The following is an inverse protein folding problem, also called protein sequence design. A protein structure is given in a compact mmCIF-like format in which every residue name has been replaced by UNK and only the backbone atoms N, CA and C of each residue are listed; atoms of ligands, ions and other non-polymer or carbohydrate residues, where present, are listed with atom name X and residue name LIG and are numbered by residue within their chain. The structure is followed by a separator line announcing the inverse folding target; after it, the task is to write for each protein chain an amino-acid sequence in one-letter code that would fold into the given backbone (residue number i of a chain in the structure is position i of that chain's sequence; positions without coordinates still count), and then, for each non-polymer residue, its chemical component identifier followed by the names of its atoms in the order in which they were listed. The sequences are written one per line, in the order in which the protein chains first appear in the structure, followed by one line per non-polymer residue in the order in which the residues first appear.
data_IF_898835198609
#
_entry.id   IF_898835198609
#
_cell.length_a   1.000
_cell.length_b   1.000
_cell.length_c   1.000
_cell.angle_alpha   90.00
_cell.angle_beta   90.00
_cell.angle_gamma   90.00
#
_symmetry.space_group_name_H-M   'P 1'
#
loop_
_entity.id
_entity.type
_entity.pdbx_description
1 polymer ?
#
# COMPACT_ATOMS: atom_id res chain seq x y z
N UNK A 1 12.17 -3.11 -11.23
CA UNK A 1 12.15 -1.56 -11.87
C UNK A 1 12.75 -0.93 -12.78
N UNK A 2 14.10 -1.10 -13.18
CA UNK A 2 14.56 -0.31 -14.46
C UNK A 2 14.24 -1.09 -15.76
N UNK A 3 13.39 -2.02 -16.07
CA UNK A 3 12.52 -2.56 -16.59
C UNK A 3 11.22 -2.59 -17.01
N UNK A 4 11.12 -2.28 -15.55
CA UNK A 4 9.52 -1.13 -15.59
C UNK A 4 8.55 -1.80 -14.10
N UNK A 5 8.03 -1.29 -14.07
CA UNK A 5 6.62 -2.00 -13.26
C UNK A 5 5.22 -2.53 -13.63
N UNK A 6 5.02 -3.57 -13.16
CA UNK A 6 3.92 -4.30 -13.46
C UNK A 6 2.45 -3.62 -12.95
N UNK A 7 2.91 -3.14 -11.56
CA UNK A 7 1.70 -2.47 -11.21
C UNK A 7 1.86 -1.41 -10.11
N UNK A 8 0.76 -0.20 -10.19
CA UNK A 8 0.86 0.59 -9.46
C UNK A 8 -0.71 0.69 -8.77
N UNK A 9 -0.63 1.04 -7.57
CA UNK A 9 -1.61 1.16 -6.38
C UNK A 9 -1.49 1.86 -5.48
N UNK A 10 -2.78 2.71 -5.37
CA UNK A 10 -2.49 4.18 -4.37
C UNK A 10 -4.16 3.95 -3.52
N UNK A 11 -3.34 3.61 -2.00
CA UNK A 11 -4.45 2.88 -1.24
C UNK A 11 -4.84 4.02 -0.16
N UNK A 12 -5.98 4.60 -0.54
CA UNK A 12 -6.24 5.80 0.25
C UNK A 12 -6.80 5.24 1.66
N UNK A 13 -5.96 5.48 2.45
CA UNK A 13 -6.37 5.17 4.07
C UNK A 13 -6.71 6.15 5.35
N UNK A 14 -7.57 5.78 6.25
CA UNK A 14 -7.87 6.38 7.10
C UNK A 14 -7.52 5.89 8.76
N UNK A 15 -7.63 6.65 9.80
CA UNK A 15 -7.29 5.64 11.45
C UNK A 15 -7.88 4.53 11.48
N UNK A 16 -7.33 3.67 11.80
CA UNK A 16 -7.84 2.42 12.18
C UNK A 16 -7.50 1.29 10.78
N UNK A 17 -7.43 2.01 9.48
CA UNK A 17 -7.38 1.05 8.20
C UNK A 17 -6.01 0.21 8.74
N UNK A 18 -6.02 -1.16 7.68
CA UNK A 18 -5.23 -2.10 7.52
C UNK A 18 -4.70 -2.00 6.51
N UNK A 19 -3.46 -1.96 5.50
CA UNK A 19 -3.37 -1.63 4.76
C UNK A 19 -2.29 -3.15 4.56
N UNK A 20 -2.27 -4.67 3.82
CA UNK A 20 -1.31 -5.32 3.57
C UNK A 20 -0.49 -5.46 2.36
N UNK A 21 1.32 -5.23 2.48
CA UNK A 21 1.98 -5.31 1.55
C UNK A 21 2.40 -6.65 1.30
N UNK A 22 2.07 -6.83 0.18
CA UNK A 22 2.30 -8.51 -0.29
C UNK A 22 3.82 -8.83 -0.76
N UNK A 23 4.81 -9.62 -0.66
CA UNK A 23 5.55 -9.56 -1.25
C UNK A 23 6.25 -9.58 -2.76
N UNK A 24 7.36 -8.59 -2.95
CA UNK A 24 7.57 -8.37 -4.17
C UNK A 24 7.13 -6.98 -4.26
N UNK A 25 6.22 -6.46 -3.55
CA UNK A 25 5.75 -4.73 -3.64
C UNK A 25 6.94 -4.28 -2.93
N UNK A 26 7.49 -2.82 -3.65
CA UNK A 26 7.86 -1.84 -3.21
C UNK A 26 6.92 -0.86 -2.23
N UNK A 27 7.12 -0.18 -1.43
CA UNK A 27 5.90 1.11 -1.05
C UNK A 27 6.21 2.12 -0.41
N UNK A 28 5.38 3.03 -0.54
CA UNK A 28 5.89 4.33 -0.01
C UNK A 28 4.84 5.39 0.56
N UNK A 29 4.80 5.46 1.84
CA UNK A 29 3.25 6.23 2.71
C UNK A 29 3.40 7.89 2.00
N UNK A 30 2.38 8.58 1.71
CA UNK A 30 2.05 9.94 1.70
C UNK A 30 1.17 10.35 2.38
N UNK A 31 1.83 11.86 3.34
CA UNK A 31 1.01 12.29 4.13
C UNK A 31 -0.13 13.21 3.06
N UNK A 32 -1.03 13.14 2.85
CA UNK A 32 -1.55 14.17 1.91
C UNK A 32 -2.51 15.17 2.83
N UNK A 33 -2.61 14.82 4.13
CA UNK A 33 -4.13 15.77 4.83
C UNK A 33 -2.14 17.16 5.62
N UNK A 34 -3.26 17.84 6.34
CA UNK A 34 -2.40 18.90 7.32
C UNK A 34 -2.26 18.68 8.50
N UNK A 35 -2.06 17.64 8.87
CA UNK A 35 -1.98 17.17 10.12
C UNK A 35 -0.99 15.84 10.06
N UNK A 36 -0.55 15.40 11.27
CA UNK A 36 -0.18 14.05 11.46
C UNK A 36 -0.28 12.94 11.12
N UNK A 37 0.24 11.89 10.23
CA UNK A 37 0.06 10.47 9.52
C UNK A 37 0.91 9.87 10.36
N UNK A 38 0.01 9.13 11.68
CA UNK A 38 0.82 8.36 12.48
C UNK A 38 0.10 7.18 11.89
N UNK A 39 1.52 5.82 12.30
CA UNK A 39 1.29 4.32 11.34
C UNK A 39 1.89 3.48 12.33
N UNK A 40 1.63 2.21 12.62
CA UNK A 40 2.29 1.34 12.98
C UNK A 40 2.93 0.05 12.19
N UNK A 41 3.86 -0.54 11.75
CA UNK A 41 4.09 -1.74 10.79
C UNK A 41 4.51 -2.57 11.77
N UNK A 42 3.65 -3.84 11.14
CA UNK A 42 4.09 -5.34 12.07
C UNK A 42 5.12 -5.76 11.00
N UNK A 43 6.39 -6.55 11.19
CA UNK A 43 6.95 -7.09 9.90
C UNK A 43 7.50 -8.37 10.65
N UNK A 44 8.39 -9.08 9.98
CA UNK A 44 9.26 -9.99 10.36
C UNK A 44 10.49 -9.11 11.03
N UNK A 45 10.66 -10.50 11.86
CA UNK A 45 12.29 -9.81 12.66
C UNK A 45 13.68 -9.89 11.77
N UNK A 46 13.31 -10.65 10.61
CA UNK A 46 14.18 -10.55 9.77
C UNK A 46 14.32 -10.13 8.62
N UNK A 47 13.52 -8.87 8.83
CA UNK A 47 13.02 -8.09 7.89
C UNK A 47 14.04 -7.19 7.37
N UNK A 48 14.55 -6.69 6.24
CA UNK A 48 15.44 -5.60 5.75
C UNK A 48 14.75 -4.66 5.13
N UNK A 49 14.87 -3.52 4.73
CA UNK A 49 14.05 -2.45 3.99
C UNK A 49 15.52 -1.74 2.92
N UNK A 50 14.83 -2.42 1.91
CA UNK A 50 15.90 -2.32 0.22
C UNK A 50 15.52 -1.38 -0.26
N UNK A 51 16.06 -0.13 0.07
CA UNK A 51 15.74 1.31 -0.15
C UNK A 51 16.85 1.73 -1.60
N UNK A 52 17.56 1.06 -2.33
CA UNK A 52 18.36 1.21 -2.90
C UNK A 52 17.13 1.60 -4.98
N UNK A 53 16.41 0.18 -4.88
CA UNK A 53 15.74 0.63 -5.98
C UNK A 53 14.82 1.90 -6.05
N UNK A 54 14.62 1.92 -5.10
CA UNK A 54 13.49 3.78 -4.73
C UNK A 54 14.89 4.87 -4.97
N UNK A 55 15.72 4.29 -4.42
CA UNK A 55 17.07 5.72 -4.63
C UNK A 55 17.53 5.78 -6.08
N UNK A 56 17.22 4.77 -6.85
CA UNK A 56 17.69 4.65 -8.21
C UNK A 56 16.52 5.61 -9.34
N UNK A 57 15.36 5.12 -8.79
CA UNK A 57 14.21 5.27 -9.71
C UNK A 57 13.50 6.95 -9.05
N UNK A 58 14.32 7.59 -8.09
CA UNK A 58 14.13 8.76 -7.81
C UNK A 58 12.36 8.97 -6.81
N UNK A 59 11.91 7.58 -6.38
CA UNK A 59 10.61 7.64 -6.16
C UNK A 59 9.79 6.37 -6.40
N UNK A 60 8.75 6.30 -6.30
CA UNK A 60 7.97 5.05 -6.94
C UNK A 60 7.20 5.89 -8.18
N UNK A 61 6.79 4.89 -9.02
CA UNK A 61 5.90 4.48 -10.50
C UNK A 61 4.95 6.30 -10.13
N UNK A 62 4.83 6.60 -9.38
CA UNK A 62 4.02 8.16 -9.40
C UNK A 62 4.24 8.94 -8.28
N UNK A 63 4.38 10.11 -8.77
CA UNK A 63 4.97 11.08 -7.82
C UNK A 63 3.44 12.19 -7.24
N UNK A 64 3.46 11.85 -5.81
CA UNK A 64 1.70 13.01 -5.51
C UNK A 64 2.13 14.41 -5.15
N UNK A 65 1.57 15.24 -5.83
CA UNK A 65 1.76 16.84 -6.11
C UNK A 65 0.26 17.32 -5.40
N UNK A 66 0.34 18.09 -4.31
CA UNK A 66 -0.79 19.35 -4.05
C UNK A 66 -1.71 19.69 -5.82
N UNK A 67 -3.11 18.99 -5.08
CA UNK A 67 -4.02 19.15 -5.81
C UNK A 67 -4.19 21.04 -6.16
N UNK A 68 -4.54 21.52 -7.48
CA UNK A 68 -4.96 23.12 -7.77
C UNK A 68 -5.36 23.58 -6.40
N UNK A 69 -5.61 24.59 -6.00
CA UNK A 69 -5.78 25.12 -4.80
C UNK A 69 -7.60 25.04 -4.54
N UNK A 70 -8.17 24.67 -5.48
CA UNK A 70 -9.77 24.27 -5.59
C UNK A 70 -9.87 23.28 -5.03
N UNK A 71 -8.99 21.70 -5.32
CA UNK A 71 -9.41 20.73 -5.02
C UNK A 71 -8.90 20.05 -3.81
N UNK A 72 -9.31 18.90 -3.04
CA UNK A 72 -8.95 18.14 -2.29
C UNK A 72 -8.20 16.86 -2.04
N UNK A 73 -8.48 16.04 -3.47
CA UNK A 73 -7.53 15.53 -3.92
C UNK A 73 -6.26 15.56 -4.33
N UNK A 74 -5.19 15.01 -4.19
CA UNK A 74 -4.48 14.74 -4.54
C UNK A 74 -3.74 14.19 -6.14
N UNK A 75 -2.74 15.28 -7.10
CA UNK A 75 -2.63 14.52 -8.33
C UNK A 75 -1.66 14.04 -8.24
N UNK A 76 -1.51 12.91 -8.46
CA UNK A 76 -0.78 12.16 -8.95
C UNK A 76 0.44 11.87 -10.52
N UNK A 77 1.26 12.35 -10.41
CA UNK A 77 2.16 12.53 -12.15
C UNK A 77 3.03 11.34 -12.02
N UNK A 78 3.06 10.75 -13.23
CA UNK A 78 3.97 9.13 -13.40
C UNK A 78 5.55 9.71 -13.20
N UNK A 79 6.09 8.69 -13.18
CA UNK A 79 7.88 9.26 -12.52
C UNK A 79 8.11 8.80 -14.01
N UNK A 80 9.37 10.01 -14.74
CA UNK A 80 9.92 9.22 -16.34
C UNK A 80 10.96 8.56 -15.82
N UNK A 81 11.36 8.40 -14.85
CA UNK A 81 12.95 7.21 -14.38
C UNK A 81 11.98 5.76 -14.58
N UNK A 82 11.03 5.40 -14.29
CA UNK A 82 10.58 4.62 -15.13
C UNK A 82 10.28 4.29 -16.33
N UNK A 83 11.35 3.25 -17.21
CA UNK A 83 10.91 2.89 -18.43
C UNK A 83 9.20 2.56 -19.10
N UNK A 84 8.66 1.81 -18.12
CA UNK A 84 7.38 1.44 -17.97
C UNK A 84 6.58 1.76 -17.09
N UNK A 85 5.27 2.48 -16.92
CA UNK A 85 4.53 2.34 -15.76
C UNK A 85 3.53 2.80 -16.51
N UNK A 86 2.59 1.18 -15.34
CA UNK A 86 1.25 1.12 -16.24
C UNK A 86 0.33 2.79 -14.96
N UNK A 87 -0.85 2.36 -15.72
CA UNK A 87 -1.75 3.19 -14.62
C UNK A 87 -1.84 3.16 -13.48
N UNK A 88 -2.00 3.91 -12.47
CA UNK A 88 -2.53 4.33 -11.40
C UNK A 88 -3.71 4.04 -10.78
N UNK A 89 -4.00 2.29 -10.08
CA UNK A 89 -5.02 1.99 -9.53
C UNK A 89 -5.45 2.95 -8.26
N UNK A 90 -6.47 3.36 -8.43
CA UNK A 90 -7.24 3.82 -6.77
C UNK A 90 -8.24 2.83 -6.25
N UNK A 91 -7.38 2.38 -5.05
CA UNK A 91 -8.54 1.66 -3.95
C UNK A 91 -8.40 2.25 -2.71
N UNK A 92 -9.34 1.68 -1.92
CA UNK A 92 -9.17 1.59 -0.06
C UNK A 92 -8.96 0.14 0.57
N UNK A 93 -8.17 0.43 1.62
CA UNK A 93 -8.41 -0.97 2.25
C UNK A 93 -9.25 -1.78 2.11
N UNK A 94 -9.46 -3.03 1.72
CA UNK A 94 -9.62 -4.27 1.74
C UNK A 94 -9.98 -5.09 2.82
N UNK A 95 -11.03 -5.49 3.18
CA UNK A 95 -10.81 -6.83 4.36
C UNK A 95 -10.82 -8.19 3.80
N UNK A 96 -11.06 -8.26 2.22
CA UNK A 96 -11.43 -8.97 1.72
C UNK A 96 -10.78 -10.48 2.07
N UNK A 97 -9.51 -10.69 2.86
CA UNK A 97 -8.53 -12.13 3.04
C UNK A 97 -8.64 -11.70 5.02
N UNK A 98 -8.71 -12.79 5.24
CA UNK A 98 -8.51 -12.94 6.54
C UNK A 98 -6.98 -12.96 7.43
N UNK A 99 -6.38 -11.85 6.58
CA UNK A 99 -4.84 -11.92 6.80
C UNK A 99 -4.92 -10.41 7.87
N UNK A 100 -5.68 -10.04 7.51
CA UNK A 100 -5.61 -8.32 8.58
C UNK A 100 -6.59 -8.64 9.27
N UNK A 101 -6.45 -7.97 10.79
CA UNK A 101 -7.03 -7.60 11.74
C UNK A 101 -8.19 -6.46 11.46
N UNK A 102 -9.31 -6.62 12.10
CA UNK A 102 -10.41 -5.74 11.58
C UNK A 102 -9.95 -4.27 11.95
N UNK A 103 -10.61 -3.21 11.37
CA UNK A 103 -10.28 -2.08 11.39
C UNK A 103 -10.32 -1.56 12.75
N UNK A 104 -9.65 -0.58 13.08
CA UNK A 104 -9.96 -0.19 14.87
C UNK A 104 -9.36 -1.15 15.56
N UNK A 105 -8.99 -2.36 15.78
CA UNK A 105 -8.26 -3.49 16.30
C UNK A 105 -6.94 -2.92 16.46
N UNK A 106 -6.26 -2.81 17.10
CA UNK A 106 -4.35 -2.56 17.54
C UNK A 106 -3.78 -3.65 16.66
N UNK A 107 -3.26 -3.67 15.66
CA UNK A 107 -1.94 -4.87 15.37
C UNK A 107 -1.39 -5.69 16.20
N UNK A 108 -0.51 -4.86 17.45
CA UNK A 108 0.20 -5.65 18.35
C UNK A 108 -0.94 -6.16 19.18
N UNK A 109 -2.10 -5.71 19.48
CA UNK A 109 -3.06 -6.83 20.20
C UNK A 109 -3.83 -8.15 19.91
N UNK A 110 -3.50 -7.97 17.86
CA UNK A 110 -4.51 -8.88 17.46
C UNK A 110 -3.00 -10.04 17.04
N UNK A 111 -1.79 -9.72 16.95
CA UNK A 111 -0.68 -9.97 17.32
C UNK A 111 -0.21 -11.04 18.65
N UNK A 112 -0.31 -10.35 19.78
CA UNK A 112 0.09 -10.80 20.98
C UNK A 112 -1.17 -11.81 21.27
N UNK A 113 -2.70 -12.04 20.73
CA UNK A 113 -3.50 -13.14 21.05
C UNK A 113 -3.54 -14.00 20.03
N UNK A 114 -2.97 -13.79 18.56
CA UNK A 114 -2.82 -14.98 17.74
C UNK A 114 -1.99 -14.50 16.23
N UNK A 115 -0.53 -14.72 16.96
CA UNK A 115 0.42 -14.67 16.14
C UNK A 115 0.36 -15.51 15.22
N UNK A 116 0.26 -16.88 15.15
CA UNK A 116 -0.29 -18.17 13.81
C UNK A 116 -1.19 -17.47 13.05
N UNK A 117 -1.90 -16.12 13.05
CA UNK A 117 -2.35 -15.57 12.21
C UNK A 117 -1.51 -14.41 11.03
N UNK A 118 -0.40 -14.39 11.27
CA UNK A 118 0.83 -13.68 11.03
C UNK A 118 1.53 -13.99 9.96
N UNK A 119 1.82 -15.69 10.09
CA UNK A 119 2.72 -16.53 9.47
C UNK A 119 3.47 -16.02 8.27
N UNK A 120 2.05 -15.05 7.48
CA UNK A 120 2.22 -14.66 5.87
C UNK A 120 3.57 -13.43 5.84
N UNK A 121 4.07 -13.41 7.17
CA UNK A 121 5.05 -12.12 7.21
C UNK A 121 6.39 -13.00 7.01
N UNK A 122 6.43 -13.93 8.02
CA UNK A 122 7.93 -14.81 7.76
C UNK A 122 7.63 -16.14 7.03
N UNK A 123 6.82 -16.55 5.96
CA UNK A 123 6.88 -17.83 4.88
C UNK A 123 5.61 -16.88 4.08
N UNK A 124 5.98 -16.09 3.17
CA UNK A 124 4.95 -15.35 2.73
C UNK A 124 5.10 -16.23 1.09
N UNK A 125 5.98 -17.29 0.69
CA UNK A 125 5.58 -18.26 -0.15
C UNK A 125 4.35 -19.41 0.07
N UNK A 126 4.22 -19.14 1.19
CA UNK A 126 2.87 -20.01 1.25
C UNK A 126 1.33 -19.26 1.37
N UNK A 127 1.56 -18.09 1.10
CA UNK A 127 0.44 -16.97 0.91
C UNK A 127 0.39 -16.74 -0.14
N UNK A 128 0.62 -17.21 -1.40
CA UNK A 128 0.29 -16.38 -2.86
C UNK A 128 -1.14 -15.96 -3.29
N UNK A 129 -1.95 -17.71 -2.98
CA UNK A 129 -3.08 -17.16 -3.27
C UNK A 129 -3.88 -16.41 -2.79
N UNK A 130 -3.63 -15.82 -1.63
CA UNK A 130 -4.22 -15.24 -0.28
C UNK A 130 -3.70 -13.63 -0.75
N UNK A 131 -2.45 -13.60 -1.51
CA UNK A 131 -2.01 -12.17 -1.78
C UNK A 131 -2.65 -12.05 -3.49
N UNK A 132 -2.66 -13.15 -4.53
CA UNK A 132 -3.29 -12.94 -5.69
C UNK A 132 -4.68 -12.54 -5.14
N UNK A 133 -5.46 -12.92 -4.16
CA UNK A 133 -7.13 -12.24 -4.09
C UNK A 133 -7.19 -10.99 -3.44
N UNK A 134 -6.23 -10.50 -2.65
CA UNK A 134 -5.84 -9.44 -2.30
C UNK A 134 -5.81 -8.44 -2.70
N UNK A 135 -4.93 -8.73 -3.75
CA UNK A 135 -4.66 -7.66 -4.84
C UNK A 135 -6.17 -7.28 -5.68
N UNK A 136 -6.41 -8.53 -6.29
CA UNK A 136 -7.77 -8.42 -6.81
C UNK A 136 -9.14 -7.86 -6.22
N UNK A 137 -8.51 -7.86 -4.93
CA UNK A 137 -10.31 -7.01 -4.26
C UNK A 137 -9.53 -5.81 -3.87
N UNK A 138 -8.43 -5.67 -3.92
CA UNK A 138 -8.05 -3.86 -4.13
C UNK A 138 -8.42 -3.15 -5.44
N UNK A 139 -8.47 -4.19 -6.78
CA UNK A 139 -8.90 -3.94 -7.90
C UNK A 139 -9.91 -3.52 -8.33
N UNK A 140 -10.62 -4.17 -7.47
CA UNK A 140 -12.51 -4.13 -7.05
C UNK A 140 -12.75 -3.43 -6.49
N UNK A 141 -11.94 -2.73 -5.20
CA UNK A 141 -12.38 -1.73 -4.34
C UNK A 141 -12.03 -0.44 -5.10
N UNK A 142 -12.09 -0.12 -6.58
CA UNK A 142 -11.94 1.34 -7.16
C UNK A 142 -12.70 2.33 -6.72
N UNK A 143 -11.90 3.59 -6.82
CA UNK A 143 -12.72 4.85 -6.61
C UNK A 143 -12.10 6.08 -7.22
N UNK A 144 -12.84 6.77 -7.39
CA UNK A 144 -12.87 7.92 -8.57
C UNK A 144 -12.22 8.85 -7.15
N UNK A 145 -10.88 9.65 -6.94
CA UNK A 145 -10.77 10.66 -6.49
C UNK A 145 -11.35 11.59 -6.44
N UNK A 146 -11.74 12.14 -7.61
CA UNK A 146 -12.06 13.10 -8.62
C UNK A 146 -13.97 13.23 -7.65
N UNK A 147 -14.38 12.27 -7.77
CA UNK A 147 -16.10 12.12 -7.87
C UNK A 147 -16.42 12.28 -5.93
N UNK A 148 -15.53 11.55 -4.99
CA UNK A 148 -15.74 10.46 -3.97
C UNK A 148 -15.96 12.06 -2.96
N UNK A 149 -16.62 11.88 -2.32
CA UNK A 149 -17.61 13.43 -1.37
C UNK A 149 -17.72 12.34 -0.04
#
# INVERSE_FOLDING_TARGET
PEEGLEEVIAVAAEPGDKVLIPSGFGHITINTGNDFLIMSNLVADNFASIYEPLRRMRGAGYCCLSGPANTQAPLFVSNPCYSSCPPLHYSRPVEAVPLLPEKGISQYQAFVRHPQSFTFLTHPEDFQEEFARYLEALRQNSYNPEVTR
#
